data_IF_067055605531
#
_entry.id   IF_067055605531
#
_cell.length_a   1.000
_cell.length_b   1.000
_cell.length_c   1.000
_cell.angle_alpha   90.00
_cell.angle_beta   90.00
_cell.angle_gamma   90.00
#
_symmetry.space_group_name_H-M   'P 1'
#
loop_
_entity.id
_entity.type
_entity.pdbx_description
1 polymer ?
#
# COMPACT_ATOMS: atom_id res chain seq x y z
N UNK A 1 -6.17 -0.80 -18.79
CA UNK A 1 -5.24 -1.49 -19.29
C UNK A 1 -3.86 -1.25 -18.65
N UNK A 2 -3.03 -1.92 -17.91
CA UNK A 2 -1.88 -2.56 -16.78
C UNK A 2 -1.06 -2.11 -17.12
N UNK A 3 -0.27 -1.33 -16.99
CA UNK A 3 1.59 -1.24 -17.10
C UNK A 3 1.97 -2.74 -17.50
N UNK A 4 1.90 -2.57 -16.43
CA UNK A 4 2.79 -4.37 -16.15
C UNK A 4 2.73 -5.57 -17.28
N UNK A 5 1.57 -5.02 -17.76
CA UNK A 5 1.14 -6.16 -18.72
C UNK A 5 2.59 -5.92 -20.40
N UNK A 6 2.82 -4.69 -20.72
CA UNK A 6 3.57 -4.53 -21.44
C UNK A 6 5.28 -3.97 -20.89
N UNK A 7 5.89 -5.16 -20.51
CA UNK A 7 7.22 -5.17 -19.84
C UNK A 7 8.47 -4.25 -20.04
N UNK A 8 8.60 -4.04 -21.67
CA UNK A 8 8.87 -3.19 -21.97
C UNK A 8 9.08 -1.36 -21.83
N UNK A 9 8.18 -1.57 -21.96
CA UNK A 9 7.35 0.30 -21.96
C UNK A 9 7.63 0.33 -20.29
N UNK A 10 6.91 -0.48 -19.42
CA UNK A 10 7.02 -0.42 -18.06
C UNK A 10 8.54 -0.53 -17.59
N UNK A 11 9.35 -1.04 -18.02
CA UNK A 11 10.96 -1.20 -17.17
C UNK A 11 11.66 0.23 -17.72
N UNK A 12 11.35 0.68 -19.01
CA UNK A 12 11.86 2.22 -19.37
C UNK A 12 11.48 3.26 -18.67
N UNK A 13 10.05 3.06 -18.36
CA UNK A 13 8.98 4.25 -17.29
C UNK A 13 9.06 4.13 -16.02
N UNK A 14 9.50 2.62 -15.57
CA UNK A 14 9.97 2.86 -14.29
C UNK A 14 11.77 3.48 -14.17
N UNK A 15 12.50 2.97 -14.80
CA UNK A 15 13.91 3.54 -15.28
C UNK A 15 13.99 5.35 -14.75
N UNK A 16 13.24 5.73 -15.72
CA UNK A 16 12.71 7.68 -16.18
C UNK A 16 12.27 7.98 -14.84
N UNK A 17 11.27 7.31 -14.33
CA UNK A 17 10.67 7.82 -12.75
C UNK A 17 11.64 7.43 -11.59
N UNK A 18 12.41 6.40 -11.22
CA UNK A 18 13.53 6.52 -10.85
C UNK A 18 14.83 7.76 -10.38
N UNK A 19 14.91 7.86 -11.73
CA UNK A 19 16.14 8.68 -11.91
C UNK A 19 15.31 10.08 -11.47
N UNK A 20 14.03 10.63 -12.05
CA UNK A 20 13.65 11.41 -11.39
C UNK A 20 12.88 11.82 -10.28
N UNK A 21 12.96 10.58 -9.54
CA UNK A 21 12.35 10.95 -7.93
C UNK A 21 13.77 10.78 -7.26
N UNK A 22 14.58 10.02 -7.73
CA UNK A 22 15.95 9.91 -7.06
C UNK A 22 15.83 8.64 -5.71
N UNK A 23 15.12 7.86 -6.85
CA UNK A 23 15.24 6.09 -5.91
C UNK A 23 15.45 5.30 -6.32
N UNK A 24 15.75 4.26 -5.89
CA UNK A 24 16.08 2.89 -7.13
C UNK A 24 14.57 2.59 -7.65
N UNK A 25 15.06 1.62 -8.86
CA UNK A 25 13.58 1.42 -9.58
C UNK A 25 13.14 0.30 -9.19
N UNK A 26 13.55 -0.33 -8.03
CA UNK A 26 12.60 -1.30 -7.31
C UNK A 26 11.64 -0.99 -6.86
N UNK A 27 11.98 0.37 -6.13
CA UNK A 27 10.95 1.20 -5.18
C UNK A 27 9.83 1.52 -5.80
N UNK A 28 10.05 2.07 -7.48
CA UNK A 28 9.24 2.83 -7.93
C UNK A 28 8.05 1.17 -8.46
N UNK A 29 8.81 0.32 -8.86
CA UNK A 29 8.23 -1.14 -9.03
C UNK A 29 7.38 -1.31 -8.19
N UNK A 30 7.76 -1.79 -6.81
CA UNK A 30 7.35 -2.10 -5.79
C UNK A 30 6.15 -1.15 -5.35
N UNK A 31 6.12 0.28 -5.40
CA UNK A 31 5.04 1.73 -4.93
C UNK A 31 3.93 1.37 -6.13
N UNK A 32 4.25 0.93 -7.55
CA UNK A 32 3.23 0.56 -8.51
C UNK A 32 2.25 -1.17 -8.24
N UNK A 33 2.52 -1.64 -7.15
CA UNK A 33 2.21 -3.24 -6.65
C UNK A 33 1.57 -2.49 -5.66
N UNK A 34 2.01 -1.75 -4.88
CA UNK A 34 1.36 -1.50 -3.81
C UNK A 34 0.04 -0.85 -3.80
N UNK A 35 0.14 0.20 -4.72
CA UNK A 35 -0.76 1.28 -5.28
C UNK A 35 -2.01 -0.37 -5.68
N UNK A 36 -1.63 -0.92 -6.38
CA UNK A 36 -2.80 -1.66 -6.95
C UNK A 36 -3.40 -2.75 -6.06
N UNK A 37 -2.54 -3.15 -5.09
CA UNK A 37 -3.07 -3.93 -4.22
C UNK A 37 -3.95 -3.57 -3.25
N UNK A 38 -3.92 -1.92 -3.11
CA UNK A 38 -4.94 -0.98 -2.25
C UNK A 38 -6.19 -0.62 -3.26
N UNK A 39 -5.90 -0.68 -4.16
CA UNK A 39 -6.86 -0.54 -5.38
C UNK A 39 -8.10 -2.05 -5.07
N UNK A 40 -7.44 -3.05 -5.05
CA UNK A 40 -8.14 -4.49 -4.75
C UNK A 40 -8.95 -3.94 -3.56
N UNK A 41 -8.55 -3.85 -2.58
CA UNK A 41 -9.25 -3.62 -1.41
C UNK A 41 -10.25 -1.83 -0.90
N UNK A 42 -9.75 -1.64 -1.83
CA UNK A 42 -10.61 -0.03 -2.36
C UNK A 42 -12.43 -0.84 -2.84
N UNK A 43 -11.76 -1.21 -3.94
CA UNK A 43 -12.78 -2.02 -4.88
C UNK A 43 -13.22 -2.94 -3.82
N UNK A 44 -13.25 -3.31 -2.94
CA UNK A 44 -14.10 -4.36 -1.89
C UNK A 44 -14.88 -4.03 -0.89
N UNK A 45 -15.79 -4.43 -0.28
CA UNK A 45 -16.69 -4.28 0.94
C UNK A 45 -15.54 -3.63 1.84
N UNK A 46 -14.34 -4.44 2.13
CA UNK A 46 -13.20 -3.96 2.86
C UNK A 46 -13.47 -2.20 3.25
N UNK A 47 -13.40 -1.67 2.08
CA UNK A 47 -12.69 0.04 1.81
C UNK A 47 -13.03 0.46 3.01
N UNK A 48 -14.05 0.82 3.65
CA UNK A 48 -14.92 1.73 4.79
C UNK A 48 -14.47 0.74 6.43
N UNK A 49 -14.05 -0.09 6.43
CA UNK A 49 -13.69 -1.00 7.72
C UNK A 49 -12.19 -1.18 7.93
N UNK A 50 -11.06 -0.80 6.82
CA UNK A 50 -10.02 -1.04 7.40
C UNK A 50 -8.73 0.14 6.85
N UNK A 51 -8.15 0.92 7.62
CA UNK A 51 -7.26 1.51 7.76
C UNK A 51 -5.98 1.58 7.54
N UNK A 52 -5.12 2.30 6.65
CA UNK A 52 -4.05 2.61 6.11
C UNK A 52 -3.41 3.02 7.19
N UNK A 53 -2.15 2.09 8.08
CA UNK A 53 -1.59 3.21 8.86
C UNK A 53 0.04 3.05 8.80
N UNK A 54 0.88 3.19 9.77
CA UNK A 54 2.14 2.80 9.29
C UNK A 54 3.33 3.91 8.56
N UNK A 55 4.60 3.84 8.38
CA UNK A 55 5.56 4.95 7.72
C UNK A 55 4.71 4.87 6.38
N UNK A 56 3.93 3.55 5.78
CA UNK A 56 3.81 4.04 4.29
C UNK A 56 3.43 5.36 4.04
N UNK A 57 2.11 5.01 5.07
CA UNK A 57 0.78 5.62 4.78
C UNK A 57 1.29 7.16 5.47
N UNK A 58 2.50 7.45 6.23
CA UNK A 58 2.76 8.67 6.08
C UNK A 58 3.79 9.52 5.13
N UNK A 59 4.35 8.41 4.85
CA UNK A 59 5.77 8.86 3.15
C UNK A 59 4.90 9.16 2.07
N UNK A 60 3.68 8.22 1.65
CA UNK A 60 2.90 8.57 0.70
C UNK A 60 1.68 9.85 0.54
N UNK A 61 1.28 9.75 1.52
CA UNK A 61 0.21 10.89 1.87
C UNK A 61 0.63 12.47 2.18
N UNK A 62 1.95 12.54 3.14
CA UNK A 62 2.38 13.63 3.47
C UNK A 62 3.77 14.25 2.64
N UNK A 63 3.93 15.10 2.01
CA UNK A 63 4.97 15.40 0.91
C UNK A 63 6.38 15.86 2.08
N UNK A 64 7.06 15.78 1.86
CA UNK A 64 7.97 15.88 2.47
C UNK A 64 8.93 15.30 3.96
N UNK A 65 7.79 14.50 4.59
CA UNK A 65 8.13 13.66 5.81
C UNK A 65 8.85 12.78 5.80
N UNK A 66 9.59 11.94 5.39
CA UNK A 66 10.67 10.76 5.71
C UNK A 66 10.50 11.07 4.12
N UNK A 67 12.03 10.33 4.09
CA UNK A 67 12.72 9.31 3.24
C UNK A 67 12.16 8.32 2.44
N UNK A 68 11.37 8.03 1.66
CA UNK A 68 10.33 7.07 1.02
C UNK A 68 11.26 6.09 0.62
N UNK A 69 11.46 4.63 1.28
CA UNK A 69 11.39 3.37 0.82
C UNK A 69 10.43 2.46 1.79
N UNK A 70 8.99 2.70 1.05
CA UNK A 70 7.77 2.35 1.75
C UNK A 70 7.80 0.70 1.08
N UNK A 71 8.02 -0.30 1.95
CA UNK A 71 7.55 -1.51 1.91
C UNK A 71 6.83 -2.45 2.19
N UNK A 72 6.31 -1.96 2.77
CA UNK A 72 5.32 -2.77 3.60
C UNK A 72 3.79 -1.87 3.61
N UNK A 73 2.85 -2.85 3.90
CA UNK A 73 0.93 -2.54 3.52
C UNK A 73 0.81 -2.87 5.17
N UNK A 74 1.03 -1.73 5.75
CA UNK A 74 0.14 -1.40 7.13
C UNK A 74 -1.34 -1.33 7.74
N UNK A 75 -2.52 -2.74 7.92
CA UNK A 75 -3.97 -2.40 7.59
C UNK A 75 -3.92 -2.75 9.40
N UNK A 76 -5.24 -2.13 9.80
CA UNK A 76 -5.81 -2.33 10.91
C UNK A 76 -7.68 -2.42 10.30
N UNK A 77 -8.17 -3.70 10.58
CA UNK A 77 -9.17 -3.73 10.34
C UNK A 77 -10.16 -3.29 11.72
N UNK A 78 -11.47 -2.53 11.23
CA UNK A 78 -12.36 -1.71 11.70
C UNK A 78 -13.61 -2.23 12.01
N UNK A 79 -14.06 -3.38 13.06
CA UNK A 79 -15.17 -3.86 12.66
C UNK A 79 -16.29 -3.03 13.47
N UNK A 80 -17.92 -3.17 12.56
CA UNK A 80 -18.50 -2.49 12.95
C UNK A 80 -19.56 -2.81 14.46
N UNK A 81 -18.74 -3.86 14.79
CA UNK A 81 -19.27 -4.40 16.04
C UNK A 81 -18.30 -5.58 16.84
N UNK A 82 -18.31 -5.18 18.40
CA UNK A 82 -17.00 -6.24 18.42
C UNK A 82 -17.78 -7.98 18.47
N UNK A 83 -16.59 -8.22 17.93
CA UNK A 83 -16.66 -9.82 17.28
C UNK A 83 -15.82 -10.83 17.83
N UNK A 84 -16.63 -11.95 17.93
CA UNK A 84 -15.46 -13.28 18.61
C UNK A 84 -14.49 -13.15 18.27
N UNK A 85 -13.22 -14.01 18.52
CA UNK A 85 -11.85 -14.45 17.89
C UNK A 85 -12.32 -14.96 16.76
N UNK A 86 -12.66 -15.68 16.52
CA UNK A 86 -13.08 -16.60 15.34
C UNK A 86 -13.56 -15.96 14.03
N UNK A 87 -14.99 -14.76 14.58
CA UNK A 87 -14.81 -14.15 13.62
C UNK A 87 -14.11 -13.02 13.10
N UNK A 88 -12.90 -12.46 13.79
CA UNK A 88 -12.00 -11.84 14.19
C UNK A 88 -10.81 -12.53 12.62
N UNK A 89 -10.20 -13.32 13.22
CA UNK A 89 -9.45 -14.10 11.93
C UNK A 89 -10.13 -14.73 10.97
N UNK A 90 -11.40 -14.42 10.54
CA UNK A 90 -12.39 -14.91 9.34
C UNK A 90 -11.83 -13.59 8.76
N UNK A 91 -12.49 -12.58 9.08
CA UNK A 91 -12.69 -11.35 8.52
C UNK A 91 -11.45 -10.48 8.45
N UNK A 92 -10.18 -11.38 8.81
CA UNK A 92 -8.56 -10.58 8.44
C UNK A 92 -8.42 -11.49 7.30
N UNK A 93 -8.77 -13.18 7.27
CA UNK A 93 -8.68 -13.80 6.55
C UNK A 93 -9.03 -13.57 4.92
N UNK A 94 -10.15 -12.74 5.20
CA UNK A 94 -10.92 -12.09 4.01
C UNK A 94 -10.36 -10.53 3.17
N UNK A 95 -10.23 -10.19 4.07
CA UNK A 95 -9.06 -8.77 3.38
C UNK A 95 -8.25 -9.40 3.38
N UNK A 96 -7.19 -10.14 3.64
CA UNK A 96 -5.88 -10.92 3.01
C UNK A 96 -6.45 -11.23 1.68
N UNK A 97 -6.99 -12.57 1.45
CA UNK A 97 -7.45 -12.87 0.70
C UNK A 97 -7.54 -11.77 -0.67
N UNK A 98 -8.65 -10.72 -0.15
CA UNK A 98 -8.77 -10.05 -1.15
C UNK A 98 -7.73 -8.65 -1.44
N UNK A 99 -6.61 -8.44 -0.62
CA UNK A 99 -6.14 -7.32 -1.05
C UNK A 99 -4.76 -8.39 -2.09
N UNK A 100 -4.55 -9.49 -1.81
CA UNK A 100 -3.44 -9.94 -2.22
C UNK A 100 -3.93 -10.99 -3.50
N UNK A 101 -5.53 -10.43 -4.01
CA UNK A 101 -6.17 -11.32 -5.06
C UNK A 101 -5.24 -10.48 -6.87
N UNK A 102 -4.87 -11.90 -7.13
CA UNK A 102 -3.72 -11.84 -8.48
C UNK A 102 -2.48 -11.26 -8.12
N UNK A 103 -1.55 -12.22 -6.67
CA UNK A 103 -0.59 -11.99 -6.34
C UNK A 103 -0.28 -13.32 -6.06
N UNK A 104 1.07 -13.55 -5.63
CA UNK A 104 1.58 -14.47 -5.04
C UNK A 104 1.47 -14.25 -3.70
N UNK A 105 1.78 -15.53 -2.60
CA UNK A 105 1.63 -14.60 -1.31
C UNK A 105 1.98 -16.23 -0.10
N UNK A 106 3.40 -15.61 0.52
CA UNK A 106 3.95 -16.55 1.88
C UNK A 106 3.39 -15.31 2.71
N UNK A 107 2.98 -16.25 4.06
CA UNK A 107 2.81 -15.93 5.16
C UNK A 107 3.82 -16.18 6.01
N UNK A 108 4.00 -15.22 6.68
CA UNK A 108 4.64 -15.00 8.19
C UNK A 108 4.05 -15.71 9.51
N UNK A 109 3.98 -16.97 9.72
CA UNK A 109 3.16 -17.89 10.63
C UNK A 109 3.56 -17.42 12.04
N UNK A 110 5.00 -17.29 12.33
CA UNK A 110 5.52 -16.76 13.53
C UNK A 110 5.12 -15.34 13.98
N UNK A 111 3.93 -14.27 13.02
CA UNK A 111 3.88 -12.68 12.92
C UNK A 111 1.91 -13.11 13.34
N UNK A 112 1.88 -14.16 12.93
CA UNK A 112 0.49 -14.73 12.94
C UNK A 112 -0.74 -15.07 14.11
N UNK A 113 -1.97 -14.22 14.37
CA UNK A 113 -2.54 -14.54 15.41
C UNK A 113 -3.96 -14.39 15.27
N UNK A 114 -5.11 -14.69 15.68
CA UNK A 114 -6.52 -14.47 16.00
C UNK A 114 -6.99 -13.23 15.30
N UNK A 115 -6.20 -12.15 15.49
CA UNK A 115 -6.47 -10.75 15.56
C UNK A 115 -5.28 -10.19 14.66
N UNK A 116 -4.07 -11.00 14.22
CA UNK A 116 -2.84 -10.27 13.20
C UNK A 116 -2.86 -11.06 12.39
N UNK A 117 -2.76 -10.94 11.02
CA UNK A 117 -2.35 -11.85 9.90
C UNK A 117 -1.43 -10.31 9.16
N UNK A 118 0.04 -11.35 8.40
CA UNK A 118 1.44 -11.02 8.41
C UNK A 118 1.64 -11.85 7.19
N UNK A 119 1.95 -11.48 6.26
CA UNK A 119 2.48 -12.16 4.91
C UNK A 119 3.51 -11.35 3.99
N UNK A 120 4.18 -11.89 2.64
CA UNK A 120 4.92 -11.12 2.08
C UNK A 120 3.94 -11.62 0.28
N UNK A 121 4.03 -10.50 0.04
CA UNK A 121 2.95 -10.93 -1.58
C UNK A 121 3.78 -9.87 -2.35
N UNK A 122 3.63 -10.74 -3.87
CA UNK A 122 4.73 -10.49 -4.68
C UNK A 122 3.89 -10.58 -6.34
N UNK A 123 3.87 -10.01 -7.29
CA UNK A 123 3.71 -10.41 -8.51
C UNK A 123 4.08 -11.34 -9.01
N UNK A 124 3.28 -12.47 -9.69
CA UNK A 124 3.68 -13.90 -10.43
C UNK A 124 5.19 -13.41 -11.38
N UNK A 125 5.25 -12.53 -11.87
CA UNK A 125 6.38 -12.23 -13.03
C UNK A 125 7.20 -11.62 -12.56
N UNK A 126 7.17 -11.44 -11.03
CA UNK A 126 8.38 -10.70 -10.61
C UNK A 126 9.24 -11.61 -9.73
N UNK A 127 10.53 -10.83 -9.42
CA UNK A 127 11.02 -11.96 -8.47
C UNK A 127 10.52 -11.29 -6.83
N UNK A 128 10.19 -12.23 -6.03
CA UNK A 128 9.99 -12.34 -4.70
C UNK A 128 11.03 -11.13 -4.17
N UNK A 129 12.31 -11.50 -4.55
CA UNK A 129 13.54 -10.89 -3.50
C UNK A 129 13.56 -9.18 -3.82
N UNK A 130 13.16 -8.88 -4.75
CA UNK A 130 13.07 -7.22 -5.20
C UNK A 130 11.60 -7.10 -5.42
N UNK A 131 10.74 -7.66 -5.39
CA UNK A 131 9.19 -6.91 -5.70
C UNK A 131 8.41 -7.43 -4.26
N UNK A 132 8.59 -8.33 -3.13
CA UNK A 132 7.97 -8.35 -2.15
C UNK A 132 7.11 -7.18 -1.46
N UNK A 133 6.28 -6.94 -0.75
CA UNK A 133 5.08 -6.37 -0.09
C UNK A 133 5.29 -7.03 1.13
N UNK A 134 5.62 -6.18 2.36
CA UNK A 134 4.78 -7.21 4.08
C UNK A 134 3.73 -6.53 3.83
N UNK A 135 2.22 -7.34 4.44
CA UNK A 135 0.90 -6.72 4.57
C UNK A 135 1.02 -7.40 5.53
N UNK A 136 0.67 -6.44 6.57
CA UNK A 136 0.18 -6.78 8.13
C UNK A 136 -1.06 -6.00 8.05
N UNK A 137 -1.92 -6.72 8.77
CA UNK A 137 -3.55 -6.76 9.10
C UNK A 137 -4.03 -6.84 10.61
N UNK A 138 -4.08 -5.76 11.39
CA UNK A 138 -4.31 -6.17 12.82
C UNK A 138 -5.63 -5.66 13.32
N UNK A 139 -6.16 -5.78 14.19
CA UNK A 139 -7.68 -5.55 14.64
C UNK A 139 -7.58 -5.08 15.90
N UNK A 140 -6.37 -4.86 17.05
CA UNK A 140 -6.59 -4.74 17.98
C UNK A 140 -6.48 -3.32 18.40
N UNK A 141 -6.19 -2.39 17.56
CA UNK A 141 -5.96 -0.99 17.49
C UNK A 141 -7.04 -0.15 16.66
N UNK A 142 -7.90 1.34 17.49
CA UNK A 142 -8.86 1.30 16.97
C UNK A 142 -7.91 2.76 16.37
N UNK A 143 -7.56 3.39 15.33
CA UNK A 143 -7.12 4.41 14.87
C UNK A 143 -8.34 5.62 14.72
N UNK A 144 -7.51 6.32 15.75
CA UNK A 144 -8.78 7.69 15.63
C UNK A 144 -7.90 8.91 16.14
N UNK A 145 -8.07 10.07 15.03
CA UNK A 145 -8.69 9.71 13.87
C UNK A 145 -7.90 9.54 12.78
N UNK A 146 -8.48 9.47 12.20
CA UNK A 146 -8.88 9.08 10.16
C UNK A 146 -9.63 9.97 8.88
N UNK A 147 -8.58 9.95 8.08
CA UNK A 147 -9.52 10.48 6.98
C UNK A 147 -8.99 10.07 5.84
N UNK A 148 -10.11 9.98 4.55
CA UNK A 148 -9.99 9.91 3.43
C UNK A 148 -8.78 10.57 2.64
N UNK A 149 -8.15 10.26 2.45
CA UNK A 149 -6.80 10.13 1.41
C UNK A 149 -6.52 9.87 -0.15
N UNK A 150 -6.11 10.48 -1.06
CA UNK A 150 -6.13 9.81 -2.32
C UNK A 150 -4.63 9.36 -2.11
N UNK A 151 -3.99 7.95 -2.94
CA UNK A 151 -2.90 7.86 -2.86
C UNK A 151 -2.57 7.82 -4.67
N UNK A 152 -1.17 8.41 -4.65
CA UNK A 152 -0.60 7.76 -6.32
C UNK A 152 0.20 7.20 -6.04
N UNK A 153 0.94 6.48 -7.21
CA UNK A 153 2.42 5.55 -7.63
C UNK A 153 2.96 7.41 -8.31
N UNK A 154 4.66 6.51 -8.23
CA UNK A 154 5.69 7.83 -8.53
C UNK A 154 5.47 8.01 -10.04
N UNK A 155 4.56 6.62 -10.61
CA UNK A 155 4.54 7.05 -12.50
C UNK A 155 3.17 7.62 -12.18
N UNK A 156 2.43 8.25 -11.76
CA UNK A 156 1.26 8.68 -12.05
C UNK A 156 1.49 10.23 -11.26
N UNK A 157 2.38 10.13 -10.27
CA UNK A 157 3.12 11.54 -9.80
C UNK A 157 4.17 12.20 -10.70
N UNK A 158 4.10 11.50 -11.92
CA UNK A 158 5.29 11.92 -12.72
C UNK A 158 5.19 12.28 -13.86
N UNK A 159 3.94 11.47 -14.12
CA UNK A 159 3.32 11.81 -15.61
C UNK A 159 2.72 13.15 -15.66
N UNK A 160 1.95 13.39 -14.21
CA UNK A 160 0.96 14.81 -14.17
C UNK A 160 1.94 15.60 -13.61
N UNK A 161 3.26 15.70 -13.44
CA UNK A 161 4.05 16.68 -13.68
C UNK A 161 4.49 17.05 -14.79
N UNK A 162 4.71 16.14 -15.89
CA UNK A 162 4.98 16.43 -17.19
C UNK A 162 3.97 16.56 -17.89
N UNK A 163 2.92 16.90 -17.29
CA UNK A 163 1.62 17.49 -18.18
C UNK A 163 1.03 16.19 -19.48
N UNK A 164 1.53 15.26 -19.16
CA UNK A 164 1.21 13.66 -19.87
C UNK A 164 -0.02 13.48 -18.97
N UNK A 165 -1.29 13.77 -19.70
CA UNK A 165 -2.86 13.56 -19.24
C UNK A 165 -2.37 11.78 -19.36
N UNK A 166 -2.79 11.22 -17.62
CA UNK A 166 -2.66 9.81 -17.61
C UNK A 166 -3.65 8.93 -18.48
N UNK A 167 -3.50 9.11 -19.47
CA UNK A 167 -4.37 8.68 -20.90
C UNK A 167 -3.65 9.25 -22.10
N UNK A 168 -2.72 8.29 -22.58
CA UNK A 168 -2.69 7.71 -23.83
C UNK A 168 -2.78 6.11 -23.98
N UNK A 169 -1.73 6.30 -22.93
CA UNK A 169 -1.39 4.54 -23.02
C UNK A 169 -1.88 3.74 -21.74
N UNK A 170 -1.90 3.69 -20.91
CA UNK A 170 -2.59 3.17 -19.39
C UNK A 170 -2.90 3.86 -18.63
N UNK A 171 -4.19 3.35 -17.99
CA UNK A 171 -4.53 3.83 -17.02
C UNK A 171 -4.70 3.66 -15.61
N UNK A 172 -4.03 4.49 -15.09
CA UNK A 172 -3.74 4.36 -13.81
C UNK A 172 -4.46 5.24 -12.50
N UNK A 173 -5.64 4.47 -11.93
CA UNK A 173 -5.90 5.41 -10.86
C UNK A 173 -5.56 5.64 -9.48
N UNK A 174 -5.90 6.62 -9.35
CA UNK A 174 -6.23 7.23 -8.05
C UNK A 174 -6.82 6.17 -6.86
N UNK A 175 -5.87 5.80 -6.08
CA UNK A 175 -6.91 5.18 -4.54
C UNK A 175 -7.58 6.14 -3.75
N UNK A 176 -8.40 6.30 -3.50
CA UNK A 176 -8.86 6.82 -1.77
C UNK A 176 -9.08 6.00 -0.55
N UNK A 177 -8.54 6.16 0.44
CA UNK A 177 -8.36 5.25 1.33
C UNK A 177 -8.43 6.36 2.59
N UNK A 178 -9.25 5.25 3.55
CA UNK A 178 -8.64 6.00 5.08
C UNK A 178 -7.43 5.90 5.83
N UNK A 179 -6.92 6.46 5.91
CA UNK A 179 -5.73 6.75 6.36
C UNK A 179 -5.53 7.64 7.73
N UNK A 180 -4.90 7.16 8.77
CA UNK A 180 -4.48 7.63 10.60
C UNK A 180 -3.90 9.25 9.80
N UNK A 181 -4.48 10.33 10.44
CA UNK A 181 -4.48 11.60 11.02
C UNK A 181 -3.25 12.13 11.62
N UNK A 182 -2.80 11.53 12.84
CA UNK A 182 -1.57 11.69 13.14
C UNK A 182 -0.03 11.53 12.33
N UNK A 183 0.16 12.77 11.97
CA UNK A 183 1.05 13.67 12.74
C UNK A 183 1.61 13.85 14.33
N UNK A 184 3.01 14.22 13.40
CA UNK A 184 4.03 14.79 14.02
C UNK A 184 3.72 15.35 15.87
N UNK A 185 4.07 13.95 16.40
CA UNK A 185 4.25 14.41 18.05
C UNK A 185 5.78 13.66 18.41
N UNK A 186 6.29 12.74 17.24
CA UNK A 186 8.32 12.71 17.83
C UNK A 186 9.30 13.24 17.32
N UNK A 187 8.85 14.49 16.45
CA UNK A 187 9.60 15.82 15.84
C UNK A 187 10.26 16.47 16.70
N UNK A 188 8.96 16.64 18.18
CA UNK A 188 9.54 17.74 18.54
C UNK A 188 9.73 17.35 20.29
N UNK A 189 10.40 16.56 20.28
CA UNK A 189 11.27 16.00 21.50
C UNK A 189 12.60 15.02 21.20
N UNK A 190 13.96 15.97 20.01
CA UNK A 190 15.09 16.08 20.09
C UNK A 190 15.63 17.37 19.41
N UNK A 191 15.01 18.19 19.52
CA UNK A 191 15.90 19.11 20.10
C UNK A 191 16.08 20.31 21.08
N UNK A 192 16.68 19.79 22.27
CA UNK A 192 17.20 20.52 23.65
C UNK A 192 18.82 20.04 23.49
#
# INVERSE_FOLDING_TARGET
MNLHEHKEEFEELIAIVADYIGVPADAVRRDYYIVQMMQNLQNSEYAEVCVFKGGTSLSKCYPGSINRFSEDIDLTFIPVEDMTNKKYSKALKRVEDTISAGFLMEKIEDERNDRNKSAFVWPENESKETCRVKLEIGSSVRPDPFSKRSMKTYIQEYLEEKGMQSAELFQEKCVTYMMLRYFWIAVTFRIS
#
